data_IF_699765365734
#
_entry.id   IF_699765365734
#
_cell.length_a   1.000
_cell.length_b   1.000
_cell.length_c   1.000
_cell.angle_alpha   90.00
_cell.angle_beta   90.00
_cell.angle_gamma   90.00
#
_symmetry.space_group_name_H-M   'P 1'
#
loop_
_entity.id
_entity.type
_entity.pdbx_description
1 polymer ?
#
# COMPACT_ATOMS: atom_id res chain seq x y z
N UNK A 1 -18.00 -15.56 -17.58
CA UNK A 1 -18.65 -13.69 -17.70
C UNK A 1 -18.00 -12.73 -17.26
N UNK A 2 -17.44 -11.69 -18.36
CA UNK A 2 -16.72 -11.17 -18.41
C UNK A 2 -16.80 -9.94 -17.41
N UNK A 3 -15.64 -9.43 -16.97
CA UNK A 3 -15.67 -8.35 -15.30
C UNK A 3 -14.44 -7.23 -15.97
N UNK A 4 -14.75 -5.93 -16.38
CA UNK A 4 -13.59 -4.65 -15.99
C UNK A 4 -14.05 -4.16 -14.72
N UNK A 5 -13.30 -3.90 -14.13
CA UNK A 5 -13.22 -2.74 -12.75
C UNK A 5 -12.55 -1.74 -12.96
N UNK A 6 -13.31 -0.29 -12.85
CA UNK A 6 -12.26 0.85 -12.58
C UNK A 6 -12.62 1.44 -11.49
N UNK A 7 -11.65 1.61 -11.07
CA UNK A 7 -11.57 1.70 -9.24
C UNK A 7 -10.77 3.55 -9.27
N UNK A 8 -11.53 4.43 -7.88
CA UNK A 8 -11.57 6.10 -8.47
C UNK A 8 -11.11 6.23 -6.81
N UNK A 9 -10.17 6.89 -6.31
CA UNK A 9 -9.94 7.43 -4.99
C UNK A 9 -10.75 8.80 -5.41
N UNK A 10 -11.03 9.45 -4.11
CA UNK A 10 -11.63 10.86 -3.81
C UNK A 10 -12.16 11.13 -4.91
N UNK A 11 -13.60 11.29 -5.51
CA UNK A 11 -14.37 11.73 -6.45
C UNK A 11 -14.83 13.06 -5.72
N UNK A 12 -13.99 14.06 -6.44
CA UNK A 12 -14.47 15.70 -6.01
C UNK A 12 -15.92 15.53 -6.42
N UNK A 13 -16.97 16.13 -5.91
CA UNK A 13 -18.20 16.23 -6.47
C UNK A 13 -18.79 14.54 -6.42
N UNK A 14 -19.37 14.33 -5.60
CA UNK A 14 -20.10 12.66 -6.18
C UNK A 14 -20.54 12.22 -7.46
N UNK A 15 -19.79 11.05 -7.98
CA UNK A 15 -20.65 11.17 -9.19
C UNK A 15 -22.06 10.62 -8.77
N UNK A 16 -22.67 9.85 -7.74
CA UNK A 16 -23.94 9.91 -7.14
C UNK A 16 -24.08 11.51 -5.97
N UNK A 17 -24.80 11.95 -6.41
CA UNK A 17 -25.32 13.38 -4.98
C UNK A 17 -25.55 12.41 -3.45
N UNK A 18 -25.10 12.44 -3.25
CA UNK A 18 -24.55 11.82 -1.77
C UNK A 18 -24.23 12.97 -0.46
N UNK A 19 -24.83 13.84 -0.27
CA UNK A 19 -24.20 14.35 0.77
C UNK A 19 -25.11 13.38 2.13
N UNK A 20 -24.08 13.39 3.35
CA UNK A 20 -24.22 12.37 4.98
C UNK A 20 -25.39 13.43 5.65
N UNK A 21 -26.66 12.83 5.04
CA UNK A 21 -27.87 13.34 5.64
C UNK A 21 -27.18 13.33 7.18
N UNK A 22 -27.52 14.68 8.02
CA UNK A 22 -27.35 14.86 9.20
C UNK A 22 -25.87 14.74 10.05
N UNK A 23 -24.66 14.59 9.17
CA UNK A 23 -23.39 15.11 9.69
C UNK A 23 -23.00 15.87 10.08
N UNK A 24 -22.75 16.76 11.07
CA UNK A 24 -22.30 17.66 11.79
C UNK A 24 -20.73 17.42 11.38
N UNK A 25 -20.41 16.90 10.89
CA UNK A 25 -18.67 16.73 10.07
C UNK A 25 -18.59 17.87 9.18
N UNK A 26 -17.86 18.99 9.26
CA UNK A 26 -17.80 20.52 8.62
C UNK A 26 -16.39 19.82 7.44
N UNK A 27 -16.18 19.12 7.44
CA UNK A 27 -15.19 18.18 5.97
C UNK A 27 -16.41 18.05 5.43
N UNK A 28 -16.32 19.05 4.19
CA UNK A 28 -17.29 19.10 2.99
C UNK A 28 -16.05 18.04 1.65
N UNK A 29 -15.19 17.10 2.40
CA UNK A 29 -14.61 16.90 1.56
C UNK A 29 -14.93 14.96 1.55
N UNK A 30 -15.75 14.71 0.79
CA UNK A 30 -16.67 13.97 0.76
C UNK A 30 -15.52 12.61 -0.25
N UNK A 31 -14.48 11.93 0.23
CA UNK A 31 -13.62 10.90 0.15
C UNK A 31 -14.47 10.08 -0.39
N UNK A 32 -15.67 9.62 -0.94
CA UNK A 32 -15.76 8.11 -1.76
C UNK A 32 -15.49 7.77 -2.57
N UNK A 33 -14.73 6.91 -2.22
CA UNK A 33 -14.12 5.64 -3.24
C UNK A 33 -15.36 4.83 -4.16
N UNK A 34 -15.01 4.83 -5.36
CA UNK A 34 -16.17 4.08 -6.19
C UNK A 34 -15.30 2.72 -7.11
N UNK A 35 -16.06 2.05 -7.18
CA UNK A 35 -15.48 1.03 -8.15
C UNK A 35 -16.83 0.67 -9.05
N UNK A 36 -16.53 1.17 -10.56
CA UNK A 36 -17.65 0.99 -11.50
C UNK A 36 -17.32 -0.05 -12.48
N UNK A 37 -18.17 -1.34 -12.09
CA UNK A 37 -17.72 -2.47 -12.43
C UNK A 37 -18.66 -2.83 -14.45
N UNK A 38 -18.02 -2.79 -15.29
CA UNK A 38 -19.07 -3.44 -16.27
C UNK A 38 -18.52 -5.10 -16.47
N UNK A 39 -20.13 -5.65 -16.77
CA UNK A 39 -20.31 -6.88 -16.79
C UNK A 39 -20.89 -7.57 -17.89
N UNK A 40 -20.08 -8.44 -18.54
CA UNK A 40 -20.74 -9.10 -19.79
C UNK A 40 -19.85 -8.47 -20.61
N UNK A 41 -19.84 -8.86 -21.96
CA UNK A 41 -19.02 -8.68 -23.21
C UNK A 41 -19.20 -9.94 -24.15
N UNK A 42 -17.97 -10.39 -25.16
CA UNK A 42 -18.13 -11.30 -26.42
C UNK A 42 -17.41 -12.02 -25.82
N UNK A 43 -16.25 -11.52 -25.17
CA UNK A 43 -15.48 -12.80 -24.15
C UNK A 43 -15.86 -12.79 -22.94
N UNK A 44 -16.47 -14.05 -22.35
CA UNK A 44 -16.59 -14.56 -21.03
C UNK A 44 -15.41 -14.66 -20.18
N UNK A 45 -14.74 -14.64 -21.06
CA UNK A 45 -12.85 -14.81 -20.09
C UNK A 45 -12.71 -14.24 -19.51
N UNK A 46 -12.50 -12.51 -19.92
CA UNK A 46 -12.08 -10.99 -19.69
C UNK A 46 -12.14 -11.46 -18.48
N UNK A 47 -11.21 -10.44 -17.11
CA UNK A 47 -11.33 -10.64 -15.86
C UNK A 47 -10.13 -9.25 -16.10
N UNK A 48 -10.20 -8.10 -16.04
CA UNK A 48 -9.54 -7.05 -15.69
C UNK A 48 -9.74 -6.16 -15.57
N UNK A 49 -8.99 -5.25 -14.56
CA UNK A 49 -9.07 -3.61 -13.40
C UNK A 49 -8.01 -3.15 -13.89
N UNK A 50 -8.57 -1.76 -13.44
CA UNK A 50 -7.52 -0.71 -13.57
C UNK A 50 -6.76 -0.02 -12.49
N UNK A 51 -6.07 0.42 -12.12
CA UNK A 51 -5.10 0.91 -10.93
C UNK A 51 -6.51 1.78 -9.93
N UNK A 52 -6.14 1.61 -8.72
CA UNK A 52 -6.68 2.96 -8.06
C UNK A 52 -6.49 4.33 -8.65
N UNK A 53 -7.61 4.83 -9.31
CA UNK A 53 -7.00 5.85 -10.07
C UNK A 53 -7.49 7.52 -8.49
N UNK A 54 -6.03 7.73 -8.50
CA UNK A 54 -6.08 8.96 -7.95
C UNK A 54 -6.19 10.42 -8.40
N UNK A 55 -6.83 11.48 -7.98
CA UNK A 55 -6.39 12.79 -8.84
C UNK A 55 -7.02 14.11 -8.07
N UNK A 56 -6.11 15.28 -8.41
CA UNK A 56 -6.92 16.12 -8.15
C UNK A 56 -7.80 17.28 -8.47
N UNK A 57 -8.49 18.06 -8.21
CA UNK A 57 -9.74 18.32 -8.66
C UNK A 57 -9.22 19.08 -9.79
N UNK A 58 -8.36 19.85 -10.23
CA UNK A 58 -7.97 20.17 -11.31
C UNK A 58 -7.74 19.32 -12.60
N UNK A 59 -7.36 18.12 -12.00
CA UNK A 59 -7.26 16.97 -13.32
C UNK A 59 -8.28 16.24 -13.80
N UNK A 60 -9.50 16.81 -13.26
CA UNK A 60 -10.75 15.92 -13.21
C UNK A 60 -11.48 15.52 -14.88
N UNK A 61 -10.62 16.53 -15.36
CA UNK A 61 -11.48 16.56 -16.93
C UNK A 61 -10.54 15.97 -18.02
N UNK A 62 -9.20 16.43 -17.14
CA UNK A 62 -8.05 15.09 -18.04
C UNK A 62 -8.34 13.41 -17.58
N UNK A 63 -8.21 13.18 -16.54
CA UNK A 63 -8.71 11.60 -15.92
C UNK A 63 -10.22 11.02 -16.72
N UNK A 64 -11.55 12.17 -16.67
CA UNK A 64 -12.46 11.41 -16.70
C UNK A 64 -12.63 11.20 -18.57
N UNK A 65 -11.67 12.34 -19.42
CA UNK A 65 -11.18 12.27 -20.88
C UNK A 65 -10.85 11.24 -21.46
N UNK A 66 -10.15 10.38 -19.96
CA UNK A 66 -8.60 9.37 -20.82
C UNK A 66 -9.80 7.72 -20.22
N UNK A 67 -9.67 6.40 -21.11
CA UNK A 67 -9.32 5.28 -20.79
C UNK A 67 -8.67 4.77 -19.72
N UNK A 68 -8.92 4.39 -18.61
CA UNK A 68 -8.02 3.66 -17.68
C UNK A 68 -7.09 2.74 -18.39
N UNK A 69 -5.82 2.65 -18.05
CA UNK A 69 -4.90 0.76 -18.62
C UNK A 69 -5.83 0.18 -17.49
N UNK A 70 -6.35 -0.95 -18.64
CA UNK A 70 -6.72 -2.29 -17.46
C UNK A 70 -5.40 -3.41 -17.45
N UNK A 71 -5.48 -4.07 -16.47
CA UNK A 71 -4.73 -5.04 -16.80
C UNK A 71 -5.58 -6.28 -16.38
N UNK A 72 -4.93 -7.48 -17.01
CA UNK A 72 -5.78 -8.93 -16.49
C UNK A 72 -5.16 -9.22 -15.15
N UNK A 73 -6.57 -10.02 -14.31
CA UNK A 73 -6.23 -10.63 -12.89
C UNK A 73 -6.99 -11.29 -13.05
N UNK A 74 -6.18 -12.12 -11.87
CA UNK A 74 -6.96 -14.40 -12.19
C UNK A 74 -8.10 -14.31 -10.90
N UNK A 75 -8.68 -15.27 -11.16
CA UNK A 75 -10.14 -15.56 -10.09
C UNK A 75 -9.22 -15.99 -9.04
N UNK A 76 -8.13 -16.40 -8.87
CA UNK A 76 -7.33 -16.92 -7.24
C UNK A 76 -6.69 -16.25 -6.89
N UNK A 77 -7.30 -14.88 -6.94
CA UNK A 77 -6.47 -13.95 -6.29
C UNK A 77 -6.74 -13.84 -4.61
N UNK A 78 -5.45 -13.95 -3.72
CA UNK A 78 -6.10 -14.33 -2.34
C UNK A 78 -6.22 -13.47 -1.70
N UNK A 79 -6.65 -12.48 -1.93
CA UNK A 79 -7.46 -11.34 -1.51
C UNK A 79 -8.74 -11.33 -1.33
N UNK A 80 -9.51 -12.43 -1.72
CA UNK A 80 -10.98 -12.57 -1.98
C UNK A 80 -11.37 -11.06 -2.59
N UNK A 81 -10.93 -9.86 -3.36
CA UNK A 81 -11.39 -8.94 -3.95
C UNK A 81 -11.35 -8.74 -5.47
N UNK A 82 -11.38 -7.50 -6.03
CA UNK A 82 -11.27 -6.93 -7.11
C UNK A 82 -10.00 -6.53 -7.01
N UNK A 83 -8.77 -6.94 -7.42
CA UNK A 83 -7.49 -6.26 -6.95
C UNK A 83 -7.41 -4.85 -8.24
N UNK A 84 -6.76 -3.91 -7.69
CA UNK A 84 -5.99 -2.35 -8.20
C UNK A 84 -4.80 -3.04 -8.77
N UNK A 85 -4.43 -3.60 -9.74
CA UNK A 85 -3.36 -3.33 -9.89
C UNK A 85 -2.34 -2.23 -10.49
N UNK A 86 -1.65 -1.44 -9.16
CA UNK A 86 -0.64 -0.47 -9.48
C UNK A 86 0.24 -0.88 -10.41
N UNK A 87 0.80 -1.43 -10.66
CA UNK A 87 2.07 -1.68 -11.87
C UNK A 87 2.19 -2.69 -12.10
N UNK A 88 2.60 -3.00 -13.31
CA UNK A 88 3.16 -4.36 -13.80
C UNK A 88 4.31 -5.24 -13.64
N UNK A 89 5.35 -4.69 -12.85
CA UNK A 89 6.49 -5.10 -12.26
C UNK A 89 5.59 -6.06 -11.05
N UNK A 90 4.85 -4.80 -10.38
CA UNK A 90 4.10 -6.47 -9.42
C UNK A 90 3.46 -6.85 -9.61
N UNK A 91 2.50 -7.41 -10.23
CA UNK A 91 2.20 -8.05 -11.48
C UNK A 91 3.30 -9.68 -11.64
N UNK A 92 4.24 -8.96 -12.59
CA UNK A 92 4.99 -10.31 -12.65
C UNK A 92 5.87 -10.69 -11.40
N UNK A 93 6.12 -9.56 -10.69
CA UNK A 93 6.60 -10.10 -8.91
C UNK A 93 5.63 -11.47 -8.51
N UNK A 94 4.41 -10.26 -8.25
CA UNK A 94 3.38 -11.68 -7.44
C UNK A 94 3.14 -13.16 -8.37
N UNK A 95 3.14 -13.30 -9.85
CA UNK A 95 3.50 -14.09 -10.76
C UNK A 95 4.70 -14.91 -10.01
N UNK A 96 5.57 -14.43 -10.44
CA UNK A 96 6.87 -15.51 -9.64
C UNK A 96 6.97 -15.90 -8.14
N UNK A 97 5.89 -15.46 -7.03
CA UNK A 97 6.17 -15.19 -5.78
C UNK A 97 4.78 -16.20 -5.45
N UNK A 98 4.59 -16.93 -6.43
CA UNK A 98 3.64 -18.16 -5.97
C UNK A 98 4.11 -18.96 -5.00
N UNK A 99 3.80 -19.63 -3.55
CA UNK A 99 4.44 -20.64 -2.69
C UNK A 99 5.18 -19.99 -1.77
N UNK A 100 5.97 -18.52 -2.67
CA UNK A 100 6.92 -18.25 -1.26
C UNK A 100 6.11 -17.88 -0.21
N UNK A 101 6.98 -17.60 1.01
CA UNK A 101 7.05 -17.42 2.29
C UNK A 101 6.32 -16.30 2.65
N UNK A 102 5.28 -15.80 3.42
CA UNK A 102 4.53 -14.20 3.47
C UNK A 102 5.51 -13.65 4.68
N UNK A 103 5.40 -12.87 4.55
CA UNK A 103 6.21 -11.53 5.48
C UNK A 103 6.15 -12.23 6.96
N UNK A 104 4.92 -12.49 7.53
CA UNK A 104 4.76 -12.91 8.75
C UNK A 104 5.81 -13.74 9.07
N UNK A 105 6.23 -14.34 8.36
CA UNK A 105 7.74 -15.56 8.86
C UNK A 105 8.77 -14.71 9.19
N UNK A 106 9.28 -13.33 8.62
CA UNK A 106 9.98 -12.88 9.21
C UNK A 106 9.95 -11.70 10.47
N UNK A 107 8.55 -11.90 11.09
CA UNK A 107 8.04 -10.90 12.19
C UNK A 107 7.74 -12.08 13.31
N UNK A 108 8.22 -11.33 14.37
CA UNK A 108 8.16 -11.97 16.05
C UNK A 108 6.57 -11.71 16.09
N UNK A 109 6.25 -12.51 17.31
CA UNK A 109 5.03 -12.10 18.24
C UNK A 109 5.67 -11.40 19.47
N UNK A 110 6.68 -11.87 19.75
CA UNK A 110 7.15 -11.42 21.13
C UNK A 110 8.82 -10.24 20.55
N UNK A 111 8.80 -9.79 22.34
CA UNK A 111 9.79 -9.14 21.98
C UNK A 111 9.35 -7.82 22.20
N UNK A 112 10.56 -6.14 21.95
CA UNK A 112 10.27 -5.67 21.72
C UNK A 112 10.03 -4.54 20.67
N UNK A 113 8.54 -3.81 19.91
CA UNK A 113 9.19 -3.30 18.77
C UNK A 113 10.37 -3.06 18.38
N UNK A 114 11.03 -3.00 17.40
CA UNK A 114 11.92 -2.07 16.78
C UNK A 114 11.69 -1.15 15.83
N UNK A 115 10.62 -1.13 15.36
CA UNK A 115 10.11 0.05 14.81
C UNK A 115 8.37 0.01 14.68
N UNK A 116 7.79 1.28 13.79
CA UNK A 116 6.11 1.01 13.50
C UNK A 116 6.14 1.67 12.43
N UNK A 117 4.78 0.94 11.87
CA UNK A 117 4.02 1.61 10.57
C UNK A 117 3.24 2.74 10.60
N UNK A 118 2.80 3.59 10.28
CA UNK A 118 1.08 4.01 10.60
C UNK A 118 0.47 3.23 9.67
N UNK A 119 -0.47 3.15 10.56
CA UNK A 119 -1.57 2.66 9.86
C UNK A 119 -2.83 3.33 8.86
N UNK A 120 -2.07 4.34 8.42
CA UNK A 120 -2.51 5.27 7.37
C UNK A 120 -1.74 5.38 6.24
N UNK A 121 -1.92 4.80 5.27
CA UNK A 121 -0.59 5.87 4.05
C UNK A 121 -1.35 6.56 3.05
N UNK A 122 -0.56 7.49 2.29
CA UNK A 122 -1.12 8.18 1.15
C UNK A 122 0.22 8.31 -0.13
N UNK A 123 1.23 8.44 0.16
CA UNK A 123 2.46 8.48 -1.37
C UNK A 123 3.22 7.93 -0.90
N UNK A 124 3.50 7.07 0.45
CA UNK A 124 4.57 6.07 0.76
C UNK A 124 3.95 5.40 2.40
N UNK A 125 4.69 4.39 2.97
CA UNK A 125 4.42 3.62 4.09
C UNK A 125 5.58 4.24 4.70
N UNK A 126 4.44 4.92 5.76
CA UNK A 126 5.16 5.68 7.10
C UNK A 126 5.56 5.26 7.84
N UNK A 127 7.41 4.92 8.04
CA UNK A 127 8.17 3.97 8.59
C UNK A 127 7.86 5.17 9.98
N UNK A 128 8.11 4.70 11.49
CA UNK A 128 8.30 5.71 12.09
C UNK A 128 8.90 5.07 13.51
N UNK A 129 10.08 5.38 14.31
CA UNK A 129 10.37 4.87 15.84
C UNK A 129 8.78 4.47 16.54
N UNK A 130 8.86 3.51 17.04
CA UNK A 130 8.12 2.65 18.39
C UNK A 130 7.57 3.41 19.53
N UNK A 131 6.38 4.41 19.34
CA UNK A 131 6.64 4.62 20.89
C UNK A 131 4.78 4.38 20.87
N UNK A 132 4.87 3.47 22.30
CA UNK A 132 4.03 2.73 22.82
C UNK A 132 2.27 3.60 23.04
N UNK A 133 2.74 5.01 23.36
CA UNK A 133 1.47 5.82 23.16
C UNK A 133 0.81 6.37 22.10
N UNK A 134 1.28 5.78 21.06
CA UNK A 134 0.99 6.78 19.58
C UNK A 134 0.13 5.99 19.20
N UNK A 135 -1.46 6.60 18.89
CA UNK A 135 -2.41 5.58 18.58
C UNK A 135 -1.99 5.31 16.97
N UNK A 136 -2.56 4.24 16.54
CA UNK A 136 -3.09 4.36 15.22
C UNK A 136 -0.86 3.75 14.35
N UNK A 137 -0.43 3.36 15.01
CA UNK A 137 0.77 2.81 14.39
C UNK A 137 0.72 0.85 14.40
N UNK A 138 1.27 0.60 13.97
CA UNK A 138 1.48 -1.24 14.00
C UNK A 138 3.02 -1.44 14.22
N UNK A 139 3.12 -2.09 15.91
CA UNK A 139 4.39 -2.23 15.92
C UNK A 139 5.08 -3.43 14.94
N UNK A 140 5.79 -3.02 14.41
CA UNK A 140 6.84 -4.16 13.82
C UNK A 140 7.99 -4.57 14.72
N UNK A 141 7.79 -6.00 14.76
CA UNK A 141 9.15 -7.42 15.57
C UNK A 141 9.33 -8.31 15.30
N UNK A 142 10.45 -8.49 15.02
CA UNK A 142 11.39 -9.16 14.33
C UNK A 142 12.45 -10.17 15.38
N UNK A 143 12.84 -11.41 14.37
CA UNK A 143 13.82 -12.00 15.48
C UNK A 143 15.26 -11.74 15.59
N UNK A 144 15.49 -10.98 14.79
CA UNK A 144 17.41 -10.55 14.56
C UNK A 144 17.01 -9.29 13.96
N UNK A 145 18.56 -8.49 13.75
CA UNK A 145 18.80 -7.29 13.48
C UNK A 145 18.60 -7.72 11.82
N UNK A 146 18.95 -8.76 11.08
CA UNK A 146 19.07 -9.50 9.99
C UNK A 146 17.50 -9.34 9.07
N UNK A 147 16.61 -9.52 9.95
CA UNK A 147 15.45 -9.78 9.96
C UNK A 147 14.62 -8.34 9.76
N UNK A 148 15.21 -7.27 10.66
CA UNK A 148 14.50 -6.57 10.67
C UNK A 148 14.91 -5.35 9.78
N UNK A 149 16.33 -5.48 9.36
CA UNK A 149 16.87 -4.91 7.94
C UNK A 149 15.78 -5.23 6.53
N UNK A 150 15.68 -6.83 6.38
CA UNK A 150 14.74 -7.45 5.09
C UNK A 150 13.23 -6.67 4.95
N UNK A 151 12.81 -6.48 6.41
CA UNK A 151 11.21 -6.15 6.76
C UNK A 151 11.50 -4.81 6.70
N UNK A 152 12.32 -3.89 7.06
CA UNK A 152 12.18 -2.59 6.85
C UNK A 152 12.55 -1.99 5.36
N UNK A 153 13.27 -2.81 4.74
CA UNK A 153 13.13 -2.44 2.92
C UNK A 153 12.15 -2.99 2.15
N UNK A 154 11.45 -4.01 2.94
CA UNK A 154 10.09 -4.11 1.82
C UNK A 154 9.15 -3.26 2.30
N UNK A 155 8.94 -2.95 3.69
CA UNK A 155 7.97 -2.05 3.79
C UNK A 155 8.24 -0.46 2.98
N UNK A 156 9.25 -0.31 2.77
CA UNK A 156 9.69 1.16 2.57
C UNK A 156 9.82 0.96 0.56
N UNK A 157 9.79 0.27 0.34
CA UNK A 157 9.73 -0.17 -0.91
C UNK A 157 8.84 0.10 -1.75
N UNK A 158 9.19 0.21 -3.32
CA UNK A 158 7.93 1.19 -4.29
C UNK A 158 7.28 -0.06 -4.48
N UNK A 159 7.86 -1.89 -4.45
CA UNK A 159 7.05 -3.14 -4.84
C UNK A 159 6.04 -2.73 -3.39
N UNK A 160 6.47 -2.87 -2.48
CA UNK A 160 5.14 -3.08 -1.28
C UNK A 160 4.66 -2.08 -1.56
N UNK A 161 4.75 -0.94 -1.50
CA UNK A 161 3.84 0.06 -1.65
C UNK A 161 2.72 0.41 -2.99
N UNK A 162 2.98 -0.28 -3.86
CA UNK A 162 2.21 -1.04 -5.03
C UNK A 162 1.68 -1.80 -4.63
N UNK A 163 2.02 -3.08 -3.98
CA UNK A 163 1.20 -4.57 -3.22
C UNK A 163 -0.07 -4.13 -2.51
N UNK A 164 0.27 -2.62 -1.16
CA UNK A 164 -0.87 -2.18 -0.46
C UNK A 164 -1.68 -1.20 -1.58
N UNK A 165 -1.25 -0.52 -2.95
CA UNK A 165 -2.32 -0.20 -3.45
C UNK A 165 -3.26 -1.04 -4.11
N UNK A 166 -2.34 -2.30 -4.03
CA UNK A 166 -3.18 -3.20 -4.99
C UNK A 166 -4.66 -4.16 -4.27
N UNK A 167 -4.02 -4.40 -3.09
CA UNK A 167 -4.73 -5.17 -2.20
C UNK A 167 -5.08 -4.82 -1.05
N UNK A 168 -4.89 -3.09 -0.63
CA UNK A 168 -5.71 -1.96 0.55
C UNK A 168 -6.62 -1.50 0.22
N UNK A 169 -7.56 -0.85 0.74
CA UNK A 169 -8.50 -0.10 0.46
C UNK A 169 -7.81 1.55 0.14
N UNK A 170 -6.78 1.74 -0.55
CA UNK A 170 -6.14 2.72 -0.64
C UNK A 170 -6.05 3.74 0.82
N UNK A 171 -6.17 3.55 1.70
CA UNK A 171 -6.27 4.50 2.50
C UNK A 171 -5.31 4.05 4.02
N UNK A 172 -5.76 2.76 4.37
CA UNK A 172 -5.19 1.78 5.65
C UNK A 172 -3.90 0.96 5.68
N UNK A 173 -3.07 0.89 6.22
CA UNK A 173 -2.08 -0.11 6.16
C UNK A 173 -2.68 -1.27 7.29
N UNK A 174 -3.21 -2.82 7.01
CA UNK A 174 -3.15 -3.23 8.36
C UNK A 174 -2.78 -4.00 8.45
N UNK A 175 -2.32 -5.03 9.53
CA UNK A 175 -1.54 -6.00 10.10
C UNK A 175 -1.43 -6.98 9.40
N UNK A 176 -2.71 -7.20 8.64
CA UNK A 176 -2.94 -9.01 7.90
C UNK A 176 -2.45 -8.65 6.20
N UNK A 177 -2.50 -6.93 5.86
CA UNK A 177 -1.78 -6.74 4.94
C UNK A 177 -0.40 -6.52 4.62
N UNK A 178 0.18 -6.73 5.82
CA UNK A 178 1.68 -6.75 6.12
C UNK A 178 2.25 -8.12 6.04
N UNK A 179 1.69 -8.90 7.00
CA UNK A 179 1.76 -10.20 7.02
C UNK A 179 1.62 -10.87 6.12
N UNK A 180 0.82 -10.57 5.00
CA UNK A 180 0.58 -11.65 3.59
C UNK A 180 1.55 -11.28 2.65
N UNK A 181 1.80 -10.18 2.33
CA UNK A 181 3.11 -9.93 1.59
C UNK A 181 3.57 -10.96 1.23
N UNK A 182 3.85 -11.67 0.09
CA UNK A 182 4.49 -13.21 -0.55
C UNK A 182 6.34 -12.49 -0.37
N UNK A 183 7.07 -13.27 0.28
CA UNK A 183 8.41 -12.83 0.45
C UNK A 183 9.37 -13.64 -0.75
N UNK A 184 9.88 -13.74 -1.87
CA UNK A 184 10.04 -14.43 -2.54
C UNK A 184 11.62 -14.60 -2.42
N UNK A 185 11.96 -16.13 -2.25
CA UNK A 185 13.42 -16.33 -2.04
C UNK A 185 14.62 -15.84 -2.70
N UNK A 186 14.48 -14.73 -4.26
CA UNK A 186 14.96 -13.94 -5.03
C UNK A 186 15.39 -13.14 -4.76
N UNK A 187 13.72 -12.20 -3.79
CA UNK A 187 13.83 -11.02 -3.32
C UNK A 187 14.69 -10.77 -1.77
N UNK A 188 14.51 -12.04 -0.84
CA UNK A 188 14.83 -12.08 0.31
C UNK A 188 16.61 -12.17 0.44
N UNK A 189 17.21 -12.68 -0.91
CA UNK A 189 18.81 -13.20 -0.58
C UNK A 189 18.88 -11.36 -1.34
N UNK A 190 18.60 -10.87 -2.41
CA UNK A 190 18.59 -9.57 -2.54
C UNK A 190 18.58 -8.64 -1.34
N UNK A 191 17.66 -8.51 -0.31
CA UNK A 191 17.75 -7.69 0.50
C UNK A 191 18.65 -8.10 1.47
N UNK A 192 19.07 -9.00 1.97
CA UNK A 192 20.03 -9.73 3.05
C UNK A 192 21.23 -9.06 2.50
N UNK A 193 21.74 -9.41 0.72
CA UNK A 193 23.13 -8.88 0.69
C UNK A 193 23.15 -6.87 0.97
N UNK A 194 22.15 -6.55 1.46
CA UNK A 194 21.60 -5.03 1.51
C UNK A 194 21.92 -4.84 3.06
N UNK A 195 22.03 -5.46 3.75
CA UNK A 195 21.45 -5.37 5.79
C UNK A 195 22.59 -4.29 6.12
N UNK A 196 23.39 -3.75 5.80
CA UNK A 196 24.58 -2.88 6.09
C UNK A 196 23.53 -1.15 5.50
N UNK A 197 23.50 -1.48 4.60
CA UNK A 197 22.49 -0.42 3.91
C UNK A 197 21.36 -0.17 4.83
N UNK A 198 20.45 -1.40 4.85
CA UNK A 198 19.47 -1.05 6.18
C UNK A 198 20.24 -0.66 7.30
N UNK A 199 20.60 -1.23 7.81
CA UNK A 199 21.24 -0.40 9.20
C UNK A 199 21.47 0.88 9.21
N UNK A 200 22.49 1.28 8.23
CA UNK A 200 23.45 2.53 7.89
C UNK A 200 21.84 3.83 7.86
N UNK A 201 20.91 3.43 6.37
CA UNK A 201 19.59 4.51 5.93
C UNK A 201 18.85 4.21 7.53
N UNK A 202 18.73 3.25 8.40
CA UNK A 202 18.11 3.32 10.13
C UNK A 202 19.19 4.60 10.91
N UNK A 203 20.27 3.91 11.30
CA UNK A 203 20.56 4.81 11.90
C UNK A 203 21.18 6.61 11.27
N UNK A 204 21.03 6.79 10.03
CA UNK A 204 20.93 7.77 9.59
C UNK A 204 19.61 8.43 9.46
N UNK A 205 18.36 7.69 9.82
CA UNK A 205 16.53 8.20 9.52
C UNK A 205 16.38 9.35 9.46
N UNK A 206 16.88 10.16 10.55
CA UNK A 206 16.59 11.79 10.69
C UNK A 206 16.81 12.30 9.17
N UNK A 207 17.56 12.17 8.23
CA UNK A 207 17.57 13.08 7.11
C UNK A 207 16.64 12.71 5.97
N UNK A 208 15.83 11.42 6.34
CA UNK A 208 14.15 10.87 5.43
C UNK A 208 12.78 11.56 6.36
N UNK A 209 13.08 12.63 7.29
CA UNK A 209 11.83 12.75 8.44
C UNK A 209 11.23 13.60 7.03
N UNK A 210 9.89 13.33 7.26
CA UNK A 210 8.41 13.62 6.98
C UNK A 210 7.58 14.24 8.35
N UNK A 211 7.46 15.69 8.85
CA UNK A 211 6.67 16.05 9.85
C UNK A 211 5.29 16.21 8.94
N UNK A 212 4.40 16.21 9.99
CA UNK A 212 2.72 16.51 9.80
C UNK A 212 2.21 16.46 10.89
N UNK A 213 1.43 18.17 11.13
CA UNK A 213 0.49 18.39 12.14
C UNK A 213 -0.58 17.26 12.22
N UNK A 214 -0.92 16.52 13.05
CA UNK A 214 -2.32 16.01 13.57
C UNK A 214 -2.83 16.07 14.79
N UNK A 215 -3.86 16.89 14.27
CA UNK A 215 -4.96 16.89 16.04
C UNK A 215 -3.87 17.79 17.06
N UNK A 216 -2.99 18.70 16.60
CA UNK A 216 -1.77 19.74 17.10
C UNK A 216 -1.18 18.69 17.83
N UNK A 217 -0.89 17.44 17.42
CA UNK A 217 0.66 16.74 17.45
C UNK A 217 1.45 16.39 16.19
N UNK A 218 2.67 16.92 16.48
CA UNK A 218 3.47 16.62 15.42
C UNK A 218 3.59 14.84 14.96
N UNK A 219 3.72 14.65 14.23
CA UNK A 219 3.68 13.13 13.88
C UNK A 219 4.58 13.07 13.07
N UNK A 220 5.65 12.50 12.99
CA UNK A 220 7.26 12.22 12.59
C UNK A 220 7.20 11.05 11.80
N UNK A 221 7.23 11.06 10.87
CA UNK A 221 7.34 9.34 9.29
C UNK A 221 8.73 9.51 9.14
N UNK A 222 9.73 8.42 8.32
CA UNK A 222 10.26 8.60 7.84
C UNK A 222 10.46 7.92 5.96
N UNK A 223 10.70 8.25 5.20
CA UNK A 223 10.39 8.12 3.60
C UNK A 223 11.54 7.85 2.96
N UNK A 224 11.69 6.40 3.32
CA UNK A 224 13.07 5.42 2.63
C UNK A 224 13.14 5.22 1.22
N UNK A 225 12.06 5.64 0.78
CA UNK A 225 12.15 4.68 -1.07
C UNK A 225 13.19 5.16 -0.96
N UNK A 226 13.61 6.88 -1.59
CA UNK A 226 14.54 6.89 -2.16
C UNK A 226 16.01 5.94 -1.67
N UNK A 227 16.37 5.53 -0.74
CA UNK A 227 17.48 4.40 -0.09
C UNK A 227 17.43 3.36 -0.65
N UNK A 228 15.65 3.01 -1.38
CA UNK A 228 15.54 1.48 -1.15
C UNK A 228 14.64 1.31 -2.92
N UNK A 229 15.14 2.40 -3.26
CA UNK A 229 14.48 2.59 -4.96
C UNK A 229 14.53 1.33 -5.86
N UNK A 230 15.70 0.79 -5.63
CA UNK A 230 16.24 -0.40 -6.37
C UNK A 230 16.15 -1.54 -5.92
N UNK A 231 15.20 -1.68 -4.67
CA UNK A 231 14.85 -2.83 -4.02
C UNK A 231 13.82 -3.84 -4.73
#
# INVERSE_FOLDING_TARGET
MSISASSYDNIPDCLFKTGKPDSTNTNRANSQRCTILNIGGPDPMLREAAPLLSWSAAERTTLLSTVPRFRAFNSDDPSGQIPRPASDALADYMHGASGARPLRTFLSKIGKPVFSVGGVARNYIGIRDYEAAVAGCIPIKTHSEEERGLVLQILSSKLFYDYWRTYGDGFHVTVDLIERFPVADPLARRLNRNVNLARHVWDSRSSFAKEKLNSGRVIRSYDFRAAFEKV
#
